data_IF_847888600473
#
_entry.id   IF_847888600473
#
_cell.length_a   1.000
_cell.length_b   1.000
_cell.length_c   1.000
_cell.angle_alpha   90.00
_cell.angle_beta   90.00
_cell.angle_gamma   90.00
#
_symmetry.space_group_name_H-M   'P 1'
#
loop_
_entity.id
_entity.type
_entity.pdbx_description
1 polymer ?
#
# COMPACT_ATOMS: atom_id res chain seq x y z
N UNK A 1 0.55 -15.99 -3.07
CA UNK A 1 -0.28 -16.22 -2.03
C UNK A 1 0.81 -16.43 -0.52
N UNK A 2 1.18 -17.59 -0.89
CA UNK A 2 2.55 -18.06 0.00
C UNK A 2 3.58 -16.85 0.77
N UNK A 3 4.17 -16.11 0.50
CA UNK A 3 4.85 -15.40 0.65
C UNK A 3 4.36 -14.02 1.46
N UNK A 4 3.30 -13.33 1.38
CA UNK A 4 2.43 -12.92 2.03
C UNK A 4 1.95 -13.70 3.47
N UNK A 5 1.15 -14.77 3.87
CA UNK A 5 0.53 -16.16 4.84
C UNK A 5 2.01 -15.83 5.54
N UNK A 6 3.36 -16.40 4.93
CA UNK A 6 4.38 -16.62 5.68
C UNK A 6 4.21 -15.26 6.46
N UNK A 7 4.85 -13.86 5.98
CA UNK A 7 4.55 -12.47 6.76
C UNK A 7 3.57 -12.52 7.86
N UNK A 8 2.15 -12.62 7.35
CA UNK A 8 1.20 -12.62 8.09
C UNK A 8 1.78 -13.63 9.41
N UNK A 9 1.64 -14.56 9.40
CA UNK A 9 2.39 -15.55 10.36
C UNK A 9 3.35 -15.12 11.34
N UNK A 10 4.45 -14.36 10.75
CA UNK A 10 5.05 -14.03 11.28
C UNK A 10 5.29 -12.89 12.27
N UNK A 11 4.23 -11.93 11.77
CA UNK A 11 3.33 -10.89 12.56
C UNK A 11 2.72 -11.07 13.49
N UNK A 12 1.59 -11.80 13.24
CA UNK A 12 1.33 -12.23 14.41
C UNK A 12 2.13 -13.33 15.61
N UNK A 13 2.83 -14.06 15.31
CA UNK A 13 4.00 -14.92 16.05
C UNK A 13 4.17 -13.46 16.93
N UNK A 14 4.96 -12.29 16.50
CA UNK A 14 6.27 -10.99 17.22
C UNK A 14 4.84 -10.42 17.97
N UNK A 15 3.71 -10.29 17.54
CA UNK A 15 2.41 -10.10 18.46
C UNK A 15 1.98 -10.94 19.29
N UNK A 16 2.74 -11.71 19.87
CA UNK A 16 2.35 -13.42 20.92
C UNK A 16 0.69 -13.30 20.62
N UNK A 17 0.25 -13.88 19.53
CA UNK A 17 -1.29 -13.82 19.24
C UNK A 17 -1.61 -15.39 18.76
N UNK A 18 -2.81 -15.80 18.83
CA UNK A 18 -2.81 -17.09 18.23
C UNK A 18 -3.47 -17.16 17.42
N UNK A 19 -4.20 -18.46 16.67
CA UNK A 19 -4.58 -18.06 15.39
C UNK A 19 -6.38 -18.12 15.66
N UNK A 20 -6.26 -18.38 17.43
CA UNK A 20 -7.93 -18.55 17.85
C UNK A 20 -8.38 -16.71 17.81
N UNK A 21 -7.02 -16.31 18.65
CA UNK A 21 -7.13 -14.50 19.09
C UNK A 21 -7.80 -13.45 17.56
N UNK A 22 -6.39 -13.94 16.98
CA UNK A 22 -6.92 -13.43 15.46
C UNK A 22 -8.24 -13.42 14.99
N UNK A 23 -8.37 -14.93 14.73
CA UNK A 23 -9.89 -15.31 14.13
C UNK A 23 -10.90 -14.22 15.06
N UNK A 24 -11.20 -14.28 16.35
CA UNK A 24 -12.12 -13.75 17.34
C UNK A 24 -11.85 -12.04 16.70
N UNK A 25 -10.56 -11.37 16.64
CA UNK A 25 -10.34 -9.95 16.93
C UNK A 25 -10.58 -9.48 14.66
N UNK A 26 -10.09 -10.73 13.95
CA UNK A 26 -10.57 -10.22 12.83
C UNK A 26 -11.99 -10.67 11.74
N UNK A 27 -12.76 -11.54 12.93
CA UNK A 27 -14.33 -11.82 11.96
C UNK A 27 -13.37 -12.68 10.89
N UNK A 28 -11.99 -13.40 10.66
CA UNK A 28 -12.46 -14.33 9.59
C UNK A 28 -11.84 -16.09 10.66
N UNK A 29 -12.95 -16.26 9.87
CA UNK A 29 -12.84 -18.08 10.92
C UNK A 29 -11.86 -18.24 10.76
N UNK A 30 -11.29 -19.24 12.15
CA UNK A 30 -9.80 -19.87 12.47
C UNK A 30 -9.50 -20.96 11.45
N UNK A 31 -10.32 -22.02 10.73
CA UNK A 31 -10.37 -22.68 9.33
C UNK A 31 -9.30 -21.95 8.49
N UNK A 32 -10.13 -20.64 7.75
CA UNK A 32 -9.45 -19.92 7.38
C UNK A 32 -8.20 -19.52 7.05
N UNK A 33 -7.60 -18.71 8.33
CA UNK A 33 -6.71 -18.76 8.90
C UNK A 33 -5.50 -19.58 8.72
N UNK A 34 -5.75 -20.59 9.53
CA UNK A 34 -5.07 -21.80 9.49
C UNK A 34 -4.69 -22.21 8.28
N UNK A 35 -5.59 -22.48 7.30
CA UNK A 35 -5.23 -23.00 5.91
C UNK A 35 -4.61 -22.07 5.17
N UNK A 36 -4.79 -20.46 5.07
CA UNK A 36 -4.27 -19.78 4.83
C UNK A 36 -2.22 -19.02 5.07
N UNK A 37 -2.46 -19.74 6.62
CA UNK A 37 -1.03 -19.94 6.89
C UNK A 37 0.36 -20.58 6.50
N UNK A 38 -0.98 -22.17 6.06
CA UNK A 38 -0.28 -23.54 5.65
C UNK A 38 -0.38 -23.18 4.01
N UNK A 39 -0.79 -22.71 3.20
CA UNK A 39 -0.78 -22.58 2.24
C UNK A 39 -1.64 -23.42 1.62
N UNK A 40 -3.02 -24.12 1.93
CA UNK A 40 -3.17 -25.23 1.39
C UNK A 40 -4.74 -24.21 0.95
N UNK A 41 -5.32 -23.47 1.11
CA UNK A 41 -6.14 -22.71 0.76
C UNK A 41 -5.38 -21.34 0.05
N UNK A 42 -5.56 -21.14 -1.42
CA UNK A 42 -4.91 -19.58 -1.86
C UNK A 42 -5.95 -19.20 -2.09
N UNK A 43 -7.24 -19.18 -1.61
CA UNK A 43 -8.60 -18.27 -2.04
C UNK A 43 -8.96 -17.17 -0.82
N UNK A 44 -8.31 -16.75 -1.07
CA UNK A 44 -8.32 -15.74 0.67
C UNK A 44 -9.01 -14.85 -0.01
N UNK A 45 -10.22 -14.02 0.27
CA UNK A 45 -10.90 -13.09 0.13
C UNK A 45 -9.78 -11.38 0.35
N UNK A 46 -9.94 -10.72 -0.79
CA UNK A 46 -9.12 -9.27 -0.12
C UNK A 46 -9.64 -8.62 1.42
N UNK A 47 -10.92 -8.70 1.28
CA UNK A 47 -11.61 -8.02 2.51
C UNK A 47 -11.03 -8.90 3.44
N UNK A 48 -10.88 -10.44 3.66
CA UNK A 48 -10.32 -10.85 4.83
C UNK A 48 -9.13 -11.03 5.17
N UNK A 49 -7.83 -10.64 3.99
CA UNK A 49 -6.81 -10.29 4.34
C UNK A 49 -6.31 -8.75 4.19
N UNK A 50 -7.06 -7.78 4.33
CA UNK A 50 -7.01 -6.45 4.82
C UNK A 50 -7.73 -6.40 6.36
N UNK A 51 -8.87 -7.39 7.30
CA UNK A 51 -8.77 -7.17 8.43
C UNK A 51 -7.43 -8.27 9.21
N UNK A 52 -6.99 -9.25 8.33
CA UNK A 52 -5.64 -9.89 9.22
C UNK A 52 -5.00 -8.64 9.09
N UNK A 53 -4.36 -7.49 8.45
CA UNK A 53 -3.77 -6.72 7.95
C UNK A 53 -3.97 -5.54 9.32
N UNK A 54 -5.25 -5.50 9.71
CA UNK A 54 -5.52 -4.72 10.85
C UNK A 54 -5.18 -5.06 12.06
N UNK A 55 -5.35 -6.18 12.12
CA UNK A 55 -5.24 -6.83 13.37
C UNK A 55 -3.64 -6.56 13.65
N UNK A 56 -2.88 -6.88 12.89
CA UNK A 56 -1.73 -6.55 12.62
C UNK A 56 -0.58 -5.52 12.62
N UNK A 57 -1.91 -4.22 12.70
CA UNK A 57 -1.23 -3.02 12.34
C UNK A 57 -0.26 -2.68 11.26
N UNK A 58 -0.94 -3.14 10.01
CA UNK A 58 -0.30 -3.42 8.98
C UNK A 58 -1.13 -2.59 7.48
N UNK A 59 -2.57 -2.01 8.03
CA UNK A 59 -3.42 -1.61 7.49
C UNK A 59 -3.06 -0.82 6.12
N UNK A 60 -2.12 0.52 7.15
CA UNK A 60 -1.80 1.59 6.25
C UNK A 60 -0.78 0.87 5.16
N UNK A 61 -0.37 0.15 5.06
CA UNK A 61 0.46 -0.41 3.61
C UNK A 61 -0.66 -0.58 2.85
N UNK A 62 -1.55 -1.24 2.83
CA UNK A 62 -2.59 -1.11 1.92
C UNK A 62 -2.85 0.18 0.88
N UNK A 63 -2.77 1.33 1.19
CA UNK A 63 -2.84 2.48 0.59
C UNK A 63 -1.56 2.89 -0.50
N UNK A 64 -0.20 2.20 0.12
CA UNK A 64 0.95 2.64 -0.72
C UNK A 64 0.88 1.96 -1.79
N UNK A 65 -0.22 0.77 -1.82
CA UNK A 65 -0.35 -0.50 -3.33
C UNK A 65 0.06 0.19 -4.38
N UNK A 66 -0.70 1.22 -4.55
CA UNK A 66 -0.87 1.78 -5.84
C UNK A 66 0.00 3.86 -6.02
N UNK A 67 0.72 3.44 -7.34
CA UNK A 67 1.37 4.91 -7.35
C UNK A 67 0.58 6.21 -7.30
N UNK A 68 1.12 6.69 -6.64
CA UNK A 68 0.21 8.58 -6.54
C UNK A 68 -0.27 8.41 -8.21
N UNK A 69 -1.46 9.23 -7.97
CA UNK A 69 -2.21 9.19 -9.63
C UNK A 69 -1.18 10.42 -10.01
N UNK A 70 -0.90 10.24 -11.29
CA UNK A 70 -0.51 11.56 -12.44
C UNK A 70 -1.58 12.50 -12.53
N UNK A 71 -0.36 13.65 -12.17
CA UNK A 71 -0.96 15.23 -12.35
C UNK A 71 -1.74 15.08 -13.67
N UNK A 72 -3.42 15.61 -13.23
CA UNK A 72 -4.10 15.44 -14.74
C UNK A 72 -3.84 16.73 -15.99
N UNK A 73 -4.05 15.95 -17.19
CA UNK A 73 -3.11 16.95 -18.13
C UNK A 73 -3.78 18.73 -18.33
N UNK A 74 -4.76 18.73 -17.53
CA UNK A 74 -5.39 20.21 -17.42
C UNK A 74 -4.48 21.00 -16.25
N UNK A 75 -3.93 20.27 -15.04
CA UNK A 75 -2.45 21.18 -14.35
C UNK A 75 -1.08 21.06 -14.68
N UNK A 76 -1.12 20.12 -15.70
CA UNK A 76 0.17 20.07 -16.99
C UNK A 76 0.09 21.08 -17.52
N UNK A 77 -1.22 22.11 -17.65
CA UNK A 77 -1.24 23.18 -19.04
C UNK A 77 -1.70 24.04 -18.28
N UNK A 78 -1.90 24.27 -17.06
CA UNK A 78 -1.37 25.22 -16.11
C UNK A 78 -0.12 25.96 -15.94
N UNK A 79 1.07 24.52 -15.32
CA UNK A 79 2.07 25.10 -15.23
C UNK A 79 2.51 25.18 -16.39
N UNK A 80 2.34 24.85 -17.56
CA UNK A 80 2.88 25.23 -19.07
C UNK A 80 2.45 26.77 -19.67
N UNK A 81 1.56 26.78 -18.99
CA UNK A 81 1.46 28.36 -19.00
C UNK A 81 2.52 29.43 -18.11
N UNK A 82 2.66 29.11 -16.96
CA UNK A 82 3.89 29.70 -16.41
C UNK A 82 5.23 29.81 -16.99
N UNK A 83 5.65 28.58 -17.72
CA UNK A 83 6.83 28.49 -18.20
C UNK A 83 6.92 29.60 -19.13
N UNK A 84 7.76 30.42 -19.74
CA UNK A 84 8.12 31.47 -20.22
C UNK A 84 8.33 30.76 -21.63
N UNK A 85 7.47 31.14 -22.67
CA UNK A 85 7.53 30.56 -23.68
C UNK A 85 9.03 31.70 -24.64
N UNK A 86 9.56 32.48 -24.94
CA UNK A 86 10.83 32.76 -24.49
C UNK A 86 11.12 34.04 -23.48
N UNK A 87 12.35 33.23 -23.40
CA UNK A 87 13.16 34.90 -21.67
C UNK A 87 13.98 35.55 -23.29
N UNK A 88 14.03 36.86 -22.78
CA UNK A 88 14.77 37.85 -23.50
C UNK A 88 16.10 37.99 -22.44
N UNK A 89 17.01 37.93 -23.13
CA UNK A 89 18.14 38.34 -22.47
C UNK A 89 18.52 39.56 -22.87
N UNK A 90 18.77 40.45 -21.67
CA UNK A 90 18.87 41.78 -21.66
C UNK A 90 20.38 42.05 -21.83
N UNK A 91 20.94 42.87 -23.09
CA UNK A 91 22.52 43.15 -23.27
C UNK A 91 23.50 43.31 -22.55
N UNK A 92 22.68 43.76 -20.68
CA UNK A 92 23.86 44.11 -19.79
C UNK A 92 24.39 42.69 -18.87
N UNK A 93 23.73 41.23 -19.27
CA UNK A 93 24.20 40.32 -18.26
C UNK A 93 25.38 39.53 -18.87
N UNK A 94 26.43 40.17 -20.34
CA UNK A 94 27.72 40.04 -20.72
C UNK A 94 28.79 40.01 -20.06
N UNK A 95 28.83 41.43 -19.12
CA UNK A 95 29.82 41.40 -17.91
C UNK A 95 30.01 40.94 -16.65
N UNK A 96 30.18 39.92 -16.44
CA UNK A 96 31.32 39.60 -15.28
C UNK A 96 31.97 38.03 -16.23
#
# INVERSE_FOLDING_TARGET
MLLLAKRIKEYRLAARMSQKEMAEKSGVSLATISHFEQGVNQNMTLNNFISLLRIVGMEQRVSDLLPELPMPPMALKKINKLIPKRVRRNSDDTKS
#
